data_IF_982446004127
#
_entry.id   IF_982446004127
#
_cell.length_a   1.000
_cell.length_b   1.000
_cell.length_c   1.000
_cell.angle_alpha   90.00
_cell.angle_beta   90.00
_cell.angle_gamma   90.00
#
_symmetry.space_group_name_H-M   'P 1'
#
loop_
_entity.id
_entity.type
_entity.pdbx_description
1 polymer ?
#
# COMPACT_ATOMS: atom_id res chain seq x y z
N UNK A 1 56.91 7.93 31.23
CA UNK A 1 55.71 7.70 30.10
C UNK A 1 56.11 7.07 28.77
N UNK A 2 56.05 5.79 28.00
CA UNK A 2 56.91 4.74 27.95
C UNK A 2 56.24 4.97 26.39
N UNK A 3 57.04 6.51 25.51
CA UNK A 3 56.74 6.51 24.10
C UNK A 3 56.98 5.47 23.10
N UNK A 4 57.19 4.04 23.45
CA UNK A 4 57.60 3.11 22.29
C UNK A 4 56.48 2.58 22.23
N UNK A 5 55.60 2.45 23.44
CA UNK A 5 54.38 1.20 23.58
C UNK A 5 53.27 2.55 22.84
N UNK A 6 53.08 3.87 23.19
CA UNK A 6 52.27 4.42 22.71
C UNK A 6 52.44 4.75 20.63
N UNK A 7 53.87 4.40 20.58
CA UNK A 7 54.32 4.32 18.96
C UNK A 7 53.26 2.90 18.17
N UNK A 8 53.62 1.62 18.90
CA UNK A 8 53.22 1.09 18.74
C UNK A 8 51.57 0.47 18.78
N UNK A 9 51.26 1.51 19.92
CA UNK A 9 49.71 1.28 19.75
C UNK A 9 48.77 2.21 18.43
N UNK A 10 49.83 3.29 18.21
CA UNK A 10 49.41 3.81 17.25
C UNK A 10 49.57 2.88 15.68
N UNK A 11 50.46 2.71 15.75
CA UNK A 11 50.80 1.54 14.57
C UNK A 11 49.80 0.28 14.14
N UNK A 12 49.49 0.02 15.82
CA UNK A 12 48.99 -1.16 15.69
C UNK A 12 46.99 -0.90 15.16
N UNK A 13 46.71 0.27 16.00
CA UNK A 13 45.46 0.80 15.63
C UNK A 13 45.38 1.21 14.26
N UNK A 14 46.44 2.18 13.40
CA UNK A 14 46.41 2.18 12.09
C UNK A 14 46.22 0.87 11.17
N UNK A 15 46.98 0.06 11.36
CA UNK A 15 47.49 -1.46 10.91
C UNK A 15 45.91 -1.74 11.32
N UNK A 16 45.00 -1.74 12.02
CA UNK A 16 43.88 -2.47 12.42
C UNK A 16 43.02 -1.83 11.53
N UNK A 17 42.90 -0.40 11.46
CA UNK A 17 41.79 0.07 10.89
C UNK A 17 42.07 -0.18 9.21
N UNK A 18 42.88 -0.12 8.91
CA UNK A 18 43.68 -0.12 7.24
C UNK A 18 43.19 -1.49 6.50
N UNK A 19 43.41 -2.71 7.60
CA UNK A 19 42.89 -4.30 7.37
C UNK A 19 41.81 -3.91 7.71
N UNK A 20 41.13 -3.36 8.47
CA UNK A 20 39.37 -4.15 8.86
C UNK A 20 38.04 -3.34 7.80
N UNK A 21 38.85 -2.07 7.52
CA UNK A 21 38.13 -1.31 7.24
C UNK A 21 37.04 -1.80 5.76
N UNK A 22 38.00 -2.75 5.08
CA UNK A 22 37.81 -3.39 3.87
C UNK A 22 37.13 -4.28 4.24
N UNK A 23 37.20 -4.94 5.32
CA UNK A 23 35.79 -6.06 6.00
C UNK A 23 34.82 -5.52 6.27
N UNK A 24 34.46 -4.19 7.37
CA UNK A 24 33.33 -3.92 7.52
C UNK A 24 32.24 -3.22 6.12
N UNK A 25 33.21 -2.09 5.41
CA UNK A 25 32.67 -2.43 3.67
C UNK A 25 32.26 -3.05 3.10
N UNK A 26 33.23 -4.11 2.99
CA UNK A 26 32.31 -5.40 2.14
C UNK A 26 31.34 -5.91 2.47
N UNK A 27 31.17 -6.18 3.79
CA UNK A 27 30.00 -6.48 4.86
C UNK A 27 29.06 -6.01 4.04
N UNK A 28 29.15 -4.47 4.44
CA UNK A 28 28.17 -3.75 3.98
C UNK A 28 28.00 -3.67 2.73
N UNK A 29 28.92 -3.48 1.71
CA UNK A 29 28.64 -3.67 0.11
C UNK A 29 28.08 -4.57 -0.22
N UNK A 30 28.30 -6.16 0.95
CA UNK A 30 27.72 -7.49 0.40
C UNK A 30 26.21 -7.25 1.17
N UNK A 31 25.55 -6.61 1.86
CA UNK A 31 24.83 -6.52 2.48
C UNK A 31 23.79 -5.61 0.89
N UNK A 32 24.23 -4.50 0.94
CA UNK A 32 23.71 -3.40 -0.29
C UNK A 32 23.65 -4.11 -1.81
N UNK A 33 24.27 -5.15 -2.08
CA UNK A 33 24.76 -5.68 -3.55
C UNK A 33 23.69 -6.79 -3.56
N UNK A 34 22.89 -6.74 -3.86
CA UNK A 34 21.60 -7.57 -4.45
C UNK A 34 21.96 -9.17 -4.36
N UNK A 35 21.61 -9.47 -3.75
CA UNK A 35 21.61 -11.30 -3.54
C UNK A 35 21.79 -12.31 -4.39
N UNK A 36 21.30 -11.39 -5.61
CA UNK A 36 21.17 -12.00 -6.85
C UNK A 36 22.39 -12.19 -7.75
N UNK A 37 23.34 -11.36 -7.60
CA UNK A 37 24.74 -11.53 -7.98
C UNK A 37 25.63 -12.75 -7.78
N UNK A 38 24.70 -13.85 -6.81
CA UNK A 38 25.37 -15.19 -6.51
C UNK A 38 24.25 -15.95 -7.18
N UNK A 39 23.18 -15.67 -7.99
CA UNK A 39 22.70 -16.56 -8.05
C UNK A 39 22.66 -17.17 -9.28
N UNK A 40 23.36 -18.13 -9.39
CA UNK A 40 24.17 -19.37 -10.77
C UNK A 40 22.13 -19.04 -11.51
N UNK A 41 22.26 -18.59 -13.21
CA UNK A 41 21.18 -18.63 -13.54
C UNK A 41 21.29 -20.51 -14.29
N UNK A 42 20.78 -21.19 -13.15
CA UNK A 42 20.70 -22.88 -12.94
C UNK A 42 18.61 -22.74 -12.90
N UNK A 43 18.24 -23.76 -13.76
CA UNK A 43 17.25 -23.96 -14.12
C UNK A 43 16.41 -24.43 -12.89
N UNK A 44 14.95 -24.15 -12.57
CA UNK A 44 14.34 -24.64 -11.68
C UNK A 44 15.01 -25.01 -10.01
N UNK A 45 15.78 -24.16 -9.71
CA UNK A 45 15.51 -24.37 -8.06
C UNK A 45 14.30 -24.02 -7.12
N UNK A 46 13.74 -24.79 -6.87
CA UNK A 46 12.64 -24.64 -6.01
C UNK A 46 12.94 -24.21 -4.66
N UNK A 47 14.10 -23.54 -4.10
CA UNK A 47 14.56 -22.83 -3.64
C UNK A 47 14.23 -21.17 -3.37
N UNK A 48 12.87 -21.14 -2.72
CA UNK A 48 11.83 -19.63 -2.77
C UNK A 48 13.21 -18.55 -2.36
N UNK A 49 12.92 -18.12 -4.21
CA UNK A 49 13.03 -16.46 -3.86
C UNK A 49 11.67 -16.15 -3.43
N UNK A 50 11.82 -14.79 -2.57
CA UNK A 50 10.56 -14.71 -2.06
C UNK A 50 9.20 -14.18 -3.04
N UNK A 51 8.11 -14.30 -2.95
CA UNK A 51 7.06 -14.34 -3.82
C UNK A 51 7.08 -12.71 -4.43
N UNK A 52 7.47 -12.22 -3.30
CA UNK A 52 7.73 -10.31 -3.20
C UNK A 52 8.89 -9.98 -4.21
N UNK A 53 10.10 -10.86 -4.44
CA UNK A 53 10.98 -10.55 -5.33
C UNK A 53 11.10 -9.46 -6.42
N UNK A 54 11.48 -8.31 -6.33
CA UNK A 54 11.44 -7.44 -7.63
C UNK A 54 11.53 -8.16 -9.02
N UNK A 55 10.15 -8.00 -9.98
CA UNK A 55 9.85 -8.58 -11.31
C UNK A 55 10.69 -7.36 -11.77
N UNK A 56 11.72 -8.14 -13.16
CA UNK A 56 11.60 -6.86 -14.34
C UNK A 56 10.06 -6.22 -14.91
N UNK A 57 9.23 -5.23 -15.28
CA UNK A 57 8.48 -4.90 -15.92
C UNK A 57 8.94 -4.44 -17.05
N UNK A 58 7.63 -4.99 -18.06
CA UNK A 58 7.74 -4.73 -19.41
C UNK A 58 8.40 -3.99 -19.87
N UNK A 59 8.36 -2.83 -19.53
CA UNK A 59 8.49 -1.26 -19.89
C UNK A 59 9.41 -0.43 -19.09
N UNK A 60 10.64 0.09 -19.50
CA UNK A 60 10.91 1.09 -18.10
C UNK A 60 10.01 1.94 -17.79
N UNK A 61 10.26 1.92 -16.35
CA UNK A 61 9.11 2.60 -15.58
C UNK A 61 9.46 4.29 -15.51
N UNK A 62 8.47 4.87 -15.47
CA UNK A 62 8.50 6.42 -15.87
C UNK A 62 8.80 7.08 -14.26
N UNK A 63 7.63 6.54 -13.75
CA UNK A 63 7.41 7.10 -12.28
C UNK A 63 8.23 5.45 -11.28
N UNK A 64 9.00 6.50 -10.13
CA UNK A 64 9.35 5.63 -9.43
C UNK A 64 7.96 5.19 -7.93
N UNK A 65 7.49 5.96 -8.07
CA UNK A 65 6.47 5.69 -6.46
C UNK A 65 5.07 6.61 -7.13
N UNK A 66 3.82 5.80 -6.81
CA UNK A 66 2.57 6.32 -6.99
C UNK A 66 2.23 6.37 -5.78
N UNK A 67 1.26 7.54 -5.49
CA UNK A 67 0.37 7.77 -4.48
C UNK A 67 -1.03 7.88 -5.18
N UNK A 68 -2.05 7.08 -4.49
CA UNK A 68 -3.03 6.76 -4.38
C UNK A 68 -4.38 7.08 -3.45
N UNK A 69 -4.53 8.56 -3.59
CA UNK A 69 -6.05 8.94 -3.17
C UNK A 69 -7.08 8.78 -2.94
N UNK A 70 -7.57 7.22 -2.79
CA UNK A 70 -9.47 7.04 -2.45
C UNK A 70 -10.60 7.73 -0.85
N UNK A 71 -10.67 8.69 -1.61
CA UNK A 71 -11.48 9.57 -0.60
C UNK A 71 -12.54 8.86 -0.60
N UNK A 72 -12.71 8.15 0.42
CA UNK A 72 -14.19 7.49 0.98
C UNK A 72 -14.65 8.93 1.90
N UNK A 73 -16.56 9.25 1.06
CA UNK A 73 -16.39 10.53 2.19
C UNK A 73 -16.63 11.26 1.76
N UNK A 74 -15.20 12.03 0.85
CA UNK A 74 -14.84 12.65 0.62
C UNK A 74 -15.96 13.72 -0.40
N UNK A 75 -16.08 15.18 -0.96
CA UNK A 75 -16.50 16.16 -1.70
C UNK A 75 -17.09 15.15 -3.12
N UNK A 76 -18.30 15.06 -3.92
CA UNK A 76 -18.45 14.53 -4.64
C UNK A 76 -17.73 15.24 -6.09
N UNK A 77 -17.54 14.45 -6.68
CA UNK A 77 -17.07 14.91 -8.36
C UNK A 77 -17.72 16.55 -8.69
N UNK A 78 -19.03 16.23 -8.36
CA UNK A 78 -20.20 17.28 -9.23
C UNK A 78 -19.47 18.76 -8.59
N UNK A 79 -19.00 18.90 -7.12
CA UNK A 79 -18.97 19.59 -6.11
C UNK A 79 -16.97 19.97 -6.38
N UNK A 80 -16.81 19.04 -7.22
CA UNK A 80 -15.14 19.97 -7.16
C UNK A 80 -14.46 20.35 -8.50
N UNK A 81 -14.83 18.94 -9.70
CA UNK A 81 -14.32 19.14 -11.04
C UNK A 81 -14.96 19.19 -11.91
N UNK A 82 -16.15 18.43 -11.75
CA UNK A 82 -17.39 18.19 -12.87
C UNK A 82 -18.08 18.94 -13.05
N UNK A 83 -17.84 20.28 -13.38
CA UNK A 83 -19.04 21.38 -13.58
C UNK A 83 -20.59 20.76 -14.10
N UNK A 84 -21.55 20.63 -13.46
CA UNK A 84 -22.82 20.51 -14.13
C UNK A 84 -24.05 21.63 -14.28
N UNK A 85 -23.59 22.44 -14.89
CA UNK A 85 -24.77 24.08 -14.79
C UNK A 85 -26.28 23.35 -14.87
N UNK A 86 -26.33 22.44 -15.96
CA UNK A 86 -27.75 22.24 -16.22
C UNK A 86 -28.40 21.35 -14.54
N UNK A 87 -27.65 20.61 -13.81
CA UNK A 87 -27.97 20.45 -11.90
C UNK A 87 -28.45 21.50 -11.37
N UNK A 88 -27.52 22.83 -11.36
CA UNK A 88 -27.75 23.87 -10.89
C UNK A 88 -29.27 24.36 -11.15
N UNK A 89 -29.22 24.43 -12.65
CA UNK A 89 -30.88 24.96 -13.05
C UNK A 89 -31.78 24.11 -12.54
N UNK A 90 -31.84 23.08 -12.31
CA UNK A 90 -33.24 21.84 -11.69
C UNK A 90 -32.68 21.52 -10.19
N UNK A 91 -31.72 22.42 -9.47
CA UNK A 91 -32.00 22.26 -8.12
C UNK A 91 -33.17 22.10 -7.59
N UNK A 92 -33.51 21.23 -6.44
CA UNK A 92 -34.70 21.26 -6.16
C UNK A 92 -35.92 20.60 -6.59
N UNK A 93 -35.72 20.66 -7.74
CA UNK A 93 -36.45 19.52 -8.68
C UNK A 93 -36.63 18.59 -8.25
N UNK A 94 -37.38 17.70 -8.73
CA UNK A 94 -37.72 16.23 -8.67
C UNK A 94 -36.93 15.67 -9.46
N UNK A 95 -36.56 14.42 -9.44
CA UNK A 95 -35.38 13.41 -10.34
C UNK A 95 -36.54 12.85 -11.41
N UNK A 96 -35.48 13.21 -12.48
CA UNK A 96 -36.97 12.66 -13.99
C UNK A 96 -36.99 11.05 -13.38
N UNK A 97 -38.09 10.38 -13.61
CA UNK A 97 -38.26 9.16 -14.06
C UNK A 97 -37.11 8.25 -14.83
N UNK A 98 -36.70 8.48 -15.51
CA UNK A 98 -35.84 8.31 -16.29
C UNK A 98 -34.56 7.74 -15.38
N UNK A 99 -34.23 8.54 -14.50
CA UNK A 99 -33.03 7.89 -14.20
C UNK A 99 -33.64 7.18 -12.55
N UNK A 100 -34.15 6.82 -12.30
CA UNK A 100 -34.85 6.26 -10.87
C UNK A 100 -35.61 4.92 -11.43
N UNK A 101 -36.16 5.09 -12.63
CA UNK A 101 -37.03 3.45 -13.15
C UNK A 101 -36.53 2.53 -12.79
N UNK A 102 -36.55 1.56 -12.42
CA UNK A 102 -35.85 -0.07 -12.08
C UNK A 102 -34.86 0.27 -10.82
N UNK A 103 -34.77 1.12 -10.02
CA UNK A 103 -33.69 1.61 -9.42
C UNK A 103 -34.50 1.04 -7.31
N UNK A 104 -34.36 0.57 -6.89
CA UNK A 104 -34.77 0.04 -5.04
C UNK A 104 -33.31 0.79 -4.71
N UNK A 105 -33.65 2.28 -4.21
CA UNK A 105 -33.05 2.78 -2.72
C UNK A 105 -33.25 2.53 -1.75
N UNK A 106 -32.25 1.86 -1.20
CA UNK A 106 -32.11 1.46 0.31
C UNK A 106 -32.88 2.58 1.97
N UNK A 107 -32.14 3.90 1.51
CA UNK A 107 -32.82 4.63 2.68
C UNK A 107 -33.74 6.09 1.71
N UNK A 108 -33.91 5.95 0.76
CA UNK A 108 -34.65 6.68 0.14
C UNK A 108 -36.46 6.56 -0.13
N UNK A 109 -36.70 7.38 0.68
CA UNK A 109 -38.55 7.36 0.39
C UNK A 109 -39.20 8.37 -0.77
N UNK A 110 -39.77 8.12 -1.46
CA UNK A 110 -40.42 8.61 -2.62
C UNK A 110 -39.59 9.29 -3.62
N UNK A 111 -39.76 9.78 -4.41
CA UNK A 111 -39.47 10.68 -5.47
C UNK A 111 -38.37 11.93 -4.95
N UNK A 112 -36.87 11.50 -5.08
CA UNK A 112 -36.15 12.46 -4.00
C UNK A 112 -35.92 13.77 -5.36
N UNK A 113 -35.55 14.80 -4.36
CA UNK A 113 -35.41 16.13 -5.27
C UNK A 113 -33.61 15.79 -6.13
N UNK A 114 -33.75 16.58 -6.93
CA UNK A 114 -31.84 16.92 -7.48
C UNK A 114 -31.67 18.21 -6.64
N UNK A 115 -30.23 17.66 -6.39
CA UNK A 115 -28.80 18.72 -6.03
C UNK A 115 -27.81 19.39 -6.68
N UNK A 116 -28.37 20.38 -6.95
CA UNK A 116 -27.28 21.62 -7.40
C UNK A 116 -25.89 21.75 -6.89
N UNK A 117 -25.41 21.72 -7.15
CA UNK A 117 -23.51 22.02 -6.40
C UNK A 117 -23.79 23.58 -5.63
N UNK A 118 -23.72 23.71 -4.64
CA UNK A 118 -23.82 25.02 -4.03
C UNK A 118 -22.66 25.95 -4.18
N UNK A 119 -21.25 25.23 -4.56
CA UNK A 119 -20.32 25.82 -4.98
C UNK A 119 -19.97 26.10 -6.59
N UNK A 120 -18.80 27.32 -6.26
CA UNK A 120 -18.90 28.31 -7.84
C UNK A 120 -17.78 27.59 -8.51
N UNK A 121 -17.77 27.98 -9.96
CA UNK A 121 -16.90 27.14 -10.53
C UNK A 121 -16.28 27.84 -11.84
N UNK A 122 -15.06 28.19 -11.82
CA UNK A 122 -14.12 29.19 -12.99
C UNK A 122 -13.46 27.84 -13.73
N UNK A 123 -13.11 28.57 -15.08
CA UNK A 123 -11.98 27.95 -15.98
C UNK A 123 -10.72 28.50 -15.37
N UNK A 124 -10.10 27.62 -15.24
CA UNK A 124 -8.44 28.21 -14.95
C UNK A 124 -7.26 27.56 -16.13
N UNK A 125 -6.33 27.84 -15.86
CA UNK A 125 -5.38 27.36 -17.20
C UNK A 125 -5.46 27.50 -18.53
N UNK A 126 -4.74 26.96 -19.83
CA UNK A 126 -4.79 27.10 -21.23
C UNK A 126 -5.68 25.62 -21.79
N UNK A 127 -5.89 24.50 -20.36
CA UNK A 127 -6.97 23.37 -20.59
C UNK A 127 -8.25 24.01 -20.38
N UNK A 128 -8.71 25.39 -20.13
CA UNK A 128 -9.91 26.14 -19.34
C UNK A 128 -10.66 24.75 -18.90
N UNK A 129 -9.82 24.05 -17.90
CA UNK A 129 -10.70 23.20 -16.72
C UNK A 129 -11.55 24.16 -15.58
N UNK A 130 -12.67 23.53 -15.94
CA UNK A 130 -13.81 24.04 -14.48
C UNK A 130 -12.79 23.54 -13.44
N UNK A 131 -12.89 24.73 -12.17
CA UNK A 131 -12.43 23.94 -11.08
C UNK A 131 -13.34 24.35 -9.83
N UNK A 132 -13.88 23.70 -9.02
CA UNK A 132 -14.54 24.54 -7.78
C UNK A 132 -13.93 25.24 -6.94
N UNK A 133 -14.43 26.42 -6.40
CA UNK A 133 -13.77 27.15 -5.27
C UNK A 133 -13.20 26.07 -3.96
N UNK A 134 -13.66 24.80 -3.91
CA UNK A 134 -13.09 24.23 -3.14
C UNK A 134 -11.53 23.49 -2.86
N UNK A 135 -10.79 23.57 -4.56
CA UNK A 135 -9.48 23.35 -4.76
C UNK A 135 -8.86 24.37 -5.28
N UNK A 136 -8.91 25.47 -4.19
CA UNK A 136 -8.37 26.66 -4.42
C UNK A 136 -6.70 26.80 -4.91
N UNK A 137 -5.84 25.89 -4.74
CA UNK A 137 -4.33 25.58 -4.56
C UNK A 137 -4.25 24.85 -6.02
N UNK A 138 -5.44 23.77 -6.30
CA UNK A 138 -5.26 23.08 -7.74
C UNK A 138 -5.52 23.86 -8.58
N UNK A 139 -5.85 24.74 -8.90
CA UNK A 139 -5.59 26.01 -10.35
C UNK A 139 -4.69 26.22 -10.31
N UNK A 140 -3.95 26.27 -9.60
CA UNK A 140 -2.31 27.16 -9.70
C UNK A 140 -1.08 25.82 -10.78
N UNK A 141 -1.96 24.52 -10.96
CA UNK A 141 -1.59 23.65 -11.34
C UNK A 141 -1.80 23.00 -12.90
N UNK A 142 -3.29 23.52 -12.31
CA UNK A 142 -4.54 22.58 -13.55
C UNK A 142 -4.07 22.56 -14.62
N UNK A 143 -2.88 23.01 -15.76
CA UNK A 143 -2.31 22.60 -16.99
C UNK A 143 -1.51 21.26 -16.76
N UNK A 144 -0.98 20.93 -15.30
CA UNK A 144 0.12 19.75 -15.62
C UNK A 144 -0.54 18.49 -14.90
N UNK A 145 -2.08 18.55 -14.32
CA UNK A 145 -2.81 17.73 -14.20
C UNK A 145 -3.98 16.79 -15.37
N UNK A 146 -4.55 15.86 -15.18
CA UNK A 146 -4.93 14.94 -16.20
C UNK A 146 -6.32 15.02 -15.50
N UNK A 147 -7.65 15.71 -15.88
CA UNK A 147 -9.17 14.98 -15.55
C UNK A 147 -9.31 14.34 -16.32
N UNK A 148 -10.30 12.97 -15.76
CA UNK A 148 -10.69 11.92 -16.61
C UNK A 148 -12.31 11.81 -15.60
N UNK A 149 -13.13 12.25 -16.68
CA UNK A 149 -14.46 12.12 -16.78
C UNK A 149 -14.92 11.09 -17.11
N UNK A 150 -14.39 9.91 -17.74
CA UNK A 150 -15.16 9.21 -18.90
C UNK A 150 -15.50 7.71 -17.79
N UNK A 151 -14.90 7.41 -16.44
CA UNK A 151 -15.24 6.73 -15.48
C UNK A 151 -16.87 6.67 -15.38
N UNK A 152 -17.42 5.59 -15.31
CA UNK A 152 -19.03 5.21 -15.20
C UNK A 152 -18.79 3.61 -14.54
N UNK A 153 -20.20 3.61 -13.38
CA UNK A 153 -20.38 2.68 -12.64
C UNK A 153 -22.12 2.44 -12.71
N UNK A 154 -22.55 1.20 -12.39
CA UNK A 154 -23.75 0.91 -12.23
C UNK A 154 -24.04 0.92 -10.74
N UNK A 155 -22.73 0.88 -9.84
CA UNK A 155 -23.13 0.91 -8.43
C UNK A 155 -23.40 2.03 -7.73
N UNK A 156 -24.41 2.16 -6.93
CA UNK A 156 -25.09 3.28 -6.26
C UNK A 156 -24.82 3.06 -5.07
N UNK A 157 -24.79 1.87 -4.39
CA UNK A 157 -24.12 2.02 -3.17
C UNK A 157 -22.78 1.67 -2.78
N UNK A 158 -22.28 3.13 -1.65
CA UNK A 158 -21.13 3.07 -1.32
C UNK A 158 -20.37 1.57 -1.23
N UNK A 159 -20.34 0.90 -0.38
CA UNK A 159 -19.55 -0.34 -0.06
C UNK A 159 -19.26 -1.17 -1.76
N UNK A 160 -19.79 -1.78 -2.65
CA UNK A 160 -20.00 -2.28 -3.93
C UNK A 160 -18.85 -1.28 -4.51
N UNK A 161 -19.68 0.20 -4.52
CA UNK A 161 -19.06 0.81 -5.44
C UNK A 161 -17.73 0.89 -5.01
N UNK A 162 -17.11 0.77 -3.59
CA UNK A 162 -15.29 1.08 -3.15
C UNK A 162 -14.81 -0.21 -3.77
N UNK A 163 -15.32 -1.16 -3.35
CA UNK A 163 -14.98 -2.73 -3.77
C UNK A 163 -14.33 -2.67 -5.40
N UNK A 164 -15.99 -2.22 -6.04
CA UNK A 164 -15.50 -2.08 -7.36
C UNK A 164 -14.37 -0.94 -8.35
N UNK A 165 -14.56 0.29 -7.39
CA UNK A 165 -13.30 1.29 -7.31
C UNK A 165 -11.72 0.45 -7.69
N UNK A 166 -11.61 -0.35 -6.46
CA UNK A 166 -10.49 -1.34 -6.38
C UNK A 166 -9.94 -2.19 -6.72
N UNK A 167 -10.90 -2.91 -7.14
CA UNK A 167 -10.68 -4.36 -7.85
C UNK A 167 -11.22 -4.75 -9.24
N UNK A 168 -12.22 -3.76 -9.29
CA UNK A 168 -12.98 -3.99 -10.58
C UNK A 168 -14.22 -5.07 -11.19
N UNK A 169 -14.20 -5.52 -9.34
CA UNK A 169 -15.93 -5.61 -9.68
C UNK A 169 -16.70 -5.79 -8.10
N UNK A 170 -18.05 -5.46 -8.23
CA UNK A 170 -18.78 -5.24 -7.28
C UNK A 170 -18.88 -6.01 -5.89
N UNK A 171 -18.60 -7.88 -6.46
CA UNK A 171 -18.56 -8.71 -4.92
C UNK A 171 -17.31 -8.61 -4.75
N UNK A 172 -16.89 -8.77 -3.39
CA UNK A 172 -15.54 -8.93 -2.84
C UNK A 172 -15.40 -10.45 -3.54
N UNK A 173 -13.75 -10.57 -3.69
CA UNK A 173 -13.27 -12.24 -4.02
C UNK A 173 -12.35 -11.71 -4.74
N UNK A 174 -12.24 -10.07 -5.60
CA UNK A 174 -10.75 -10.18 -6.52
C UNK A 174 -10.09 -9.40 -6.04
N UNK A 175 -8.68 -9.38 -6.99
CA UNK A 175 -7.83 -8.87 -6.39
C UNK A 175 -8.04 -7.14 -6.51
N UNK A 176 -7.40 -6.52 -5.70
CA UNK A 176 -7.51 -5.20 -5.25
C UNK A 176 -6.57 -4.54 -6.23
N UNK A 177 -6.30 -3.43 -6.59
CA UNK A 177 -4.83 -2.48 -7.59
C UNK A 177 -3.84 -2.84 -6.79
N UNK A 178 -3.81 -2.70 -5.48
CA UNK A 178 -2.17 -2.96 -4.78
C UNK A 178 -1.89 -4.44 -5.23
N UNK A 179 -2.64 -5.31 -4.68
CA UNK A 179 -2.20 -7.22 -5.18
C UNK A 179 -1.89 -7.12 -6.37
N UNK A 180 -2.58 -6.69 -7.27
CA UNK A 180 -2.49 -6.57 -8.88
C UNK A 180 -1.24 -5.87 -9.02
N UNK A 181 -0.77 -5.01 -8.54
CA UNK A 181 0.79 -4.75 -8.81
C UNK A 181 2.09 -5.17 -8.13
N UNK A 182 2.01 -5.46 -6.60
CA UNK A 182 2.28 -6.26 -6.03
C UNK A 182 2.82 -7.86 -6.72
N UNK A 183 1.32 -8.10 -7.04
CA UNK A 183 1.91 -9.02 -7.74
C UNK A 183 2.91 -9.35 -8.99
N UNK A 184 2.64 -8.61 -9.88
CA UNK A 184 3.25 -8.12 -10.93
C UNK A 184 4.33 -7.27 -11.04
N UNK A 185 5.18 -7.13 -10.35
CA UNK A 185 6.08 -5.97 -10.14
C UNK A 185 7.04 -6.66 -8.80
N UNK A 186 6.47 -7.04 -7.65
CA UNK A 186 7.61 -7.39 -6.44
C UNK A 186 7.23 -6.13 -5.57
N UNK A 187 8.05 -6.05 -4.56
CA UNK A 187 8.43 -4.85 -3.68
C UNK A 187 10.00 -5.06 -3.45
N UNK A 188 10.77 -3.79 -3.78
CA UNK A 188 12.19 -3.47 -3.16
C UNK A 188 12.32 -3.67 -2.18
N UNK A 189 11.68 -3.61 -0.82
CA UNK A 189 11.00 -3.55 0.56
C UNK A 189 11.22 -5.18 0.87
N UNK A 190 12.14 -5.62 1.62
CA UNK A 190 12.29 -7.20 2.40
C UNK A 190 11.73 -6.95 3.94
N UNK A 191 11.17 -5.75 4.06
CA UNK A 191 10.97 -5.75 5.66
C UNK A 191 9.83 -4.69 6.13
N UNK A 192 8.84 -4.20 4.79
CA UNK A 192 7.55 -4.01 4.99
C UNK A 192 6.95 -4.71 4.33
N UNK A 193 5.30 -5.00 3.97
CA UNK A 193 4.43 -5.56 2.98
C UNK A 193 5.02 -4.48 1.50
N UNK A 194 4.87 -5.52 0.91
CA UNK A 194 4.75 -4.57 -0.51
C UNK A 194 3.42 -4.18 -0.93
N UNK A 195 2.69 -4.44 -0.27
CA UNK A 195 1.23 -3.40 -0.39
C UNK A 195 0.77 -2.92 1.03
N UNK A 196 0.76 -1.42 1.41
CA UNK A 196 0.50 -0.99 2.45
C UNK A 196 -0.92 -0.01 2.48
N UNK A 197 -1.52 -0.36 3.26
CA UNK A 197 -3.04 0.56 3.36
C UNK A 197 -3.05 1.16 4.39
N UNK A 198 -3.56 2.80 4.38
CA UNK A 198 -2.81 3.89 5.05
C UNK A 198 -4.32 4.42 5.18
N UNK A 199 -4.94 4.33 6.36
CA UNK A 199 -6.89 5.09 6.11
C UNK A 199 -6.60 5.87 6.91
N UNK A 200 -6.81 7.33 6.66
CA UNK A 200 -7.23 8.49 7.05
C UNK A 200 -8.20 9.07 7.30
N UNK A 201 -8.48 9.06 8.75
CA UNK A 201 -10.34 9.85 8.98
C UNK A 201 -10.44 8.71 10.76
N UNK A 202 -11.45 9.08 10.99
CA UNK A 202 -12.36 7.66 12.55
C UNK A 202 -12.94 6.90 11.75
N UNK A 203 -13.36 6.50 10.28
CA UNK A 203 -14.32 5.31 9.68
C UNK A 203 -13.56 5.08 8.65
N UNK A 204 -13.43 3.49 8.57
CA UNK A 204 -13.18 2.79 7.61
C UNK A 204 -13.97 3.03 6.39
N UNK A 205 -13.94 2.60 5.28
CA UNK A 205 -14.64 2.35 3.96
C UNK A 205 -15.38 1.40 4.05
N UNK A 206 -16.46 1.57 3.70
CA UNK A 206 -17.45 1.01 4.22
C UNK A 206 -17.50 -0.86 3.43
N UNK A 207 -16.95 -0.58 2.26
CA UNK A 207 -16.46 -1.84 1.49
C UNK A 207 -15.59 -2.43 2.25
N UNK A 208 -15.10 -2.03 3.51
CA UNK A 208 -14.12 -2.60 4.41
C UNK A 208 -12.80 -3.17 4.10
N UNK A 209 -11.88 -4.54 4.41
CA UNK A 209 -10.85 -4.80 3.92
C UNK A 209 -10.43 -5.13 2.17
N UNK A 210 -12.21 -5.89 1.99
CA UNK A 210 -12.80 -6.12 0.62
C UNK A 210 -12.07 -5.31 -0.77
N UNK A 211 -11.89 -3.93 0.15
CA UNK A 211 -11.47 -2.49 -1.35
C UNK A 211 -9.84 -2.86 -1.40
N UNK A 212 -8.59 -3.65 0.04
CA UNK A 212 -7.37 -4.48 -0.48
C UNK A 212 -7.08 -5.32 -0.35
N UNK A 213 -7.98 -6.21 -0.83
CA UNK A 213 -7.71 -8.11 -0.80
C UNK A 213 -7.34 -8.32 -1.84
N UNK A 214 -6.77 -9.17 -1.78
CA UNK A 214 -5.52 -10.29 -2.29
C UNK A 214 -6.77 -11.01 -3.64
N UNK A 215 -7.60 -11.30 -2.88
CA UNK A 215 -8.59 -12.31 -4.03
C UNK A 215 -8.47 -13.56 -4.06
N UNK A 216 -8.21 -14.16 -5.04
CA UNK A 216 -7.69 -15.78 -5.66
C UNK A 216 -6.56 -14.90 -5.46
N UNK A 217 -5.29 -14.43 -5.76
CA UNK A 217 -3.90 -14.10 -5.67
C UNK A 217 -3.45 -14.66 -4.14
N UNK A 218 -2.15 -15.35 -4.14
CA UNK A 218 -1.70 -15.92 -2.63
C UNK A 218 -1.92 -14.39 -1.73
N UNK A 219 -1.86 -14.82 -0.55
CA UNK A 219 -2.04 -13.88 0.60
C UNK A 219 -0.76 -13.33 1.13
N UNK A 220 -0.05 -13.24 0.44
CA UNK A 220 1.31 -12.61 0.50
C UNK A 220 0.86 -11.15 -0.47
N UNK A 221 0.36 -11.33 -1.24
CA UNK A 221 -0.07 -9.83 -1.77
C UNK A 221 -1.45 -9.04 -0.92
N UNK A 222 -1.39 -9.56 0.22
CA UNK A 222 -2.88 -9.21 0.57
C UNK A 222 -2.19 -7.49 1.12
N UNK A 223 -3.45 -6.36 0.88
CA UNK A 223 -2.85 -5.54 1.43
C UNK A 223 -2.92 -5.31 3.35
N UNK A 224 -1.57 -4.69 4.02
CA UNK A 224 -1.73 -4.59 5.15
C UNK A 224 -2.65 -3.56 5.64
N UNK A 225 -3.10 -2.85 6.31
CA UNK A 225 -3.64 -2.14 7.06
C UNK A 225 -2.74 -1.53 8.48
N UNK A 226 -2.33 -0.54 7.77
CA UNK A 226 -1.72 0.81 9.18
C UNK A 226 -2.52 1.75 10.13
N UNK A 227 -2.39 1.42 10.94
CA UNK A 227 -3.31 2.21 11.92
C UNK A 227 -2.41 3.84 11.99
N UNK A 228 -3.02 4.46 12.07
CA UNK A 228 -2.85 6.01 12.67
C UNK A 228 -2.81 6.17 14.00
N UNK A 229 -3.38 5.19 15.12
CA UNK A 229 -3.21 5.48 16.06
C UNK A 229 -3.01 4.39 16.71
N UNK A 230 -1.73 4.02 17.75
CA UNK A 230 -1.57 3.22 18.74
C UNK A 230 -0.29 1.90 17.93
N UNK A 231 -0.59 0.74 17.98
CA UNK A 231 0.19 0.06 17.32
C UNK A 231 -0.30 -0.16 15.51
N UNK A 232 0.82 -0.03 14.88
CA UNK A 232 0.53 0.69 13.33
C UNK A 232 -0.06 -0.62 12.82
N UNK A 233 0.52 -2.11 13.18
CA UNK A 233 0.41 -3.01 12.80
C UNK A 233 -0.20 -3.48 14.07
N UNK A 234 -1.08 -4.26 13.83
CA UNK A 234 -2.16 -5.25 15.43
C UNK A 234 -0.67 -5.94 15.83
N UNK A 235 -0.70 -6.24 17.07
CA UNK A 235 0.52 -7.67 17.84
C UNK A 235 1.93 -7.15 17.22
N UNK A 236 2.37 -5.92 16.67
CA UNK A 236 3.59 -5.83 16.02
C UNK A 236 4.65 -5.53 17.23
N UNK A 237 4.04 -5.31 18.62
CA UNK A 237 4.52 -4.66 19.98
C UNK A 237 4.97 -6.49 20.66
N UNK A 238 5.92 -6.95 21.44
CA UNK A 238 6.07 -7.96 22.26
C UNK A 238 5.54 -7.59 23.17
N UNK A 239 4.38 -8.50 24.00
CA UNK A 239 3.71 -8.81 25.26
C UNK A 239 4.80 -8.38 26.22
N UNK A 240 4.33 -7.92 27.16
CA UNK A 240 5.26 -7.87 28.38
C UNK A 240 5.55 -9.59 28.69
N UNK A 241 6.85 -9.11 29.03
CA UNK A 241 7.30 -10.69 29.57
C UNK A 241 8.08 -11.23 28.86
N UNK A 242 7.78 -10.63 26.83
CA UNK A 242 8.00 -11.74 25.99
C UNK A 242 9.95 -10.68 25.54
N UNK A 243 11.03 -11.20 25.60
CA UNK A 243 11.94 -10.37 25.22
C UNK A 243 12.07 -11.09 23.63
N UNK A 244 13.04 -10.20 22.94
CA UNK A 244 13.08 -10.67 21.03
C UNK A 244 13.73 -12.25 20.74
N UNK A 245 14.55 -12.70 21.77
CA UNK A 245 15.23 -13.58 21.67
C UNK A 245 14.29 -14.88 21.64
N UNK A 246 13.24 -14.85 23.04
CA UNK A 246 12.21 -15.72 23.07
C UNK A 246 11.37 -15.55 21.93
N UNK A 247 10.83 -14.40 21.67
CA UNK A 247 10.28 -14.27 20.51
C UNK A 247 10.60 -14.86 19.00
N UNK A 248 12.03 -14.70 18.60
CA UNK A 248 13.01 -15.45 17.68
C UNK A 248 12.65 -17.16 17.98
N UNK A 249 12.74 -17.67 18.74
CA UNK A 249 12.55 -19.00 19.05
C UNK A 249 11.25 -19.83 18.75
N UNK A 250 10.57 -18.92 19.06
CA UNK A 250 8.81 -19.28 18.90
C UNK A 250 8.24 -19.31 17.47
N UNK A 251 9.35 -18.32 16.59
CA UNK A 251 8.87 -18.06 15.10
C UNK A 251 9.53 -19.13 14.79
N UNK A 252 10.87 -19.88 14.87
CA UNK A 252 11.77 -20.73 14.83
C UNK A 252 10.46 -22.03 14.65
N UNK A 253 10.21 -22.14 16.28
CA UNK A 253 9.44 -23.54 16.28
C UNK A 253 8.06 -23.12 15.35
N UNK A 254 7.22 -22.25 14.81
CA UNK A 254 6.57 -22.48 14.08
C UNK A 254 6.52 -22.44 12.61
N UNK A 255 8.22 -22.23 12.22
CA UNK A 255 7.78 -22.14 10.85
C UNK A 255 8.59 -23.77 10.69
N UNK A 256 9.28 -24.58 11.67
CA UNK A 256 9.63 -25.82 11.43
C UNK A 256 8.35 -26.73 11.53
N UNK A 257 7.24 -26.42 12.37
CA UNK A 257 5.76 -27.14 12.34
C UNK A 257 5.11 -26.88 10.82
N UNK A 258 5.17 -25.52 10.83
CA UNK A 258 4.23 -24.85 8.82
C UNK A 258 5.35 -25.80 8.22
N UNK A 259 6.22 -25.84 8.24
CA UNK A 259 7.44 -27.05 7.07
C UNK A 259 7.23 -28.24 7.09
N UNK A 260 6.58 -29.17 8.52
CA UNK A 260 6.24 -30.29 8.10
C UNK A 260 5.03 -30.55 7.70
N UNK A 261 3.81 -29.43 7.90
CA UNK A 261 2.62 -29.13 7.55
C UNK A 261 2.54 -29.13 5.60
N UNK A 262 3.60 -28.45 5.62
CA UNK A 262 3.54 -28.45 3.88
C UNK A 262 4.15 -29.51 3.42
N UNK A 263 4.72 -30.34 3.95
CA UNK A 263 5.51 -31.47 3.47
C UNK A 263 4.36 -32.65 3.36
N UNK A 264 3.53 -32.76 4.27
CA UNK A 264 2.33 -33.53 4.34
C UNK A 264 1.28 -33.09 3.52
N UNK A 265 0.84 -31.44 3.31
CA UNK A 265 -0.32 -31.31 3.11
C UNK A 265 -0.29 -31.19 1.26
N UNK A 266 1.04 -30.42 1.11
CA UNK A 266 1.21 -29.38 -0.45
C UNK A 266 0.82 -27.91 -0.98
N UNK A 267 0.02 -27.58 0.27
CA UNK A 267 -0.57 -26.36 0.24
C UNK A 267 0.42 -24.84 0.68
N UNK A 268 0.28 -24.36 -0.74
CA UNK A 268 1.14 -23.26 -0.92
C UNK A 268 0.80 -21.94 0.46
N UNK A 269 -0.23 -22.16 0.70
CA UNK A 269 -0.88 -20.92 1.74
C UNK A 269 0.01 -21.05 2.96
N UNK A 270 0.35 -22.71 3.22
CA UNK A 270 1.44 -22.76 4.35
C UNK A 270 2.52 -21.60 4.53
N UNK A 271 3.10 -22.09 2.96
CA UNK A 271 4.26 -21.35 2.68
C UNK A 271 4.24 -19.41 2.62
N UNK A 272 2.71 -19.19 2.64
CA UNK A 272 2.96 -18.09 2.64
C UNK A 272 2.67 -17.73 4.49
N UNK A 273 1.99 -18.21 4.93
CA UNK A 273 2.14 -18.23 6.28
C UNK A 273 3.45 -18.17 6.73
N UNK A 274 4.66 -18.89 6.47
CA UNK A 274 5.39 -18.73 7.13
C UNK A 274 6.09 -17.68 6.77
N UNK A 275 5.94 -17.06 5.29
CA UNK A 275 6.62 -15.67 5.12
C UNK A 275 5.74 -14.14 5.76
N UNK A 276 4.91 -14.50 6.38
CA UNK A 276 4.30 -13.79 6.72
C UNK A 276 4.86 -13.19 8.32
N UNK A 277 4.78 -14.07 8.83
CA UNK A 277 5.79 -14.44 10.15
C UNK A 277 7.03 -13.62 10.12
N UNK A 278 7.52 -14.27 9.31
CA UNK A 278 9.03 -13.54 9.46
C UNK A 278 8.93 -12.20 8.81
N UNK A 279 7.99 -11.87 8.14
CA UNK A 279 7.78 -10.20 7.94
C UNK A 279 7.77 -9.26 9.00
N UNK A 280 6.40 -10.50 9.90
CA UNK A 280 5.76 -9.48 11.13
C UNK A 280 7.05 -9.25 11.79
N UNK A 281 8.00 -10.63 12.13
CA UNK A 281 9.34 -10.26 13.05
C UNK A 281 10.11 -9.28 12.43
N UNK A 282 10.37 -8.81 11.37
CA UNK A 282 11.36 -7.76 10.61
C UNK A 282 11.11 -6.10 10.95
N UNK A 283 9.48 -6.44 10.54
CA UNK A 283 8.73 -4.89 10.70
C UNK A 283 8.68 -4.40 12.11
N UNK A 284 9.02 -5.46 13.17
CA UNK A 284 9.13 -4.78 14.67
C UNK A 284 10.47 -3.96 14.78
N UNK A 285 11.27 -3.89 14.04
CA UNK A 285 12.79 -3.35 14.41
C UNK A 285 12.49 -1.58 13.31
N UNK A 286 11.70 -2.10 12.10
CA UNK A 286 11.73 -1.16 10.98
C UNK A 286 10.42 -0.27 11.20
N UNK A 287 9.23 -0.67 11.89
CA UNK A 287 7.92 0.03 11.77
C UNK A 287 7.78 1.34 12.70
N UNK A 288 8.44 1.05 13.92
CA UNK A 288 9.07 2.30 14.97
C UNK A 288 9.34 3.91 14.60
N UNK A 289 10.16 3.25 13.27
CA UNK A 289 11.37 4.42 12.96
C UNK A 289 10.28 4.94 12.21
N UNK A 290 9.70 3.73 11.02
CA UNK A 290 8.96 4.81 9.95
C UNK A 290 7.71 5.83 10.30
N UNK A 291 6.97 5.71 11.27
CA UNK A 291 5.60 5.80 11.96
C UNK A 291 6.19 7.29 12.96
N UNK A 292 7.58 7.56 12.83
CA UNK A 292 7.64 8.78 14.02
C UNK A 292 8.11 9.88 12.52
N UNK A 293 7.03 10.60 11.95
CA UNK A 293 6.99 11.71 10.88
C UNK A 293 6.62 12.94 11.46
N UNK A 294 7.37 12.99 12.38
CA UNK A 294 7.03 14.40 13.34
C UNK A 294 8.65 15.14 12.73
N UNK A 295 9.59 14.19 12.77
CA UNK A 295 11.37 14.91 12.78
C UNK A 295 11.58 15.50 11.51
#
# INVERSE_FOLDING_TARGET
>A
MNNQTDLLRTITRRHFFKENGLGIGSIALSLLLNNKLFAQPGEHSVGAASPLAPKPPHFAPKAKSIIFLFMAGGPSQVDLLDYKPKLNELNGQKVPESFIKGERFAFIKGVPNLLGSPHTFQQYGRSGAYVSNLLPHLTSIVDEIAIVKSVHTDQFNHAPAQIFMNTGAQNPGRPSLGAWLTYGIGSENSDLPGFVVLISGENNPEGGKSCWSSGFLPTTYQGVEFRSKGDPVLFLSNPAGINGKSRRELLEALRNINQIHFEEVGDSEIITRIASYEMSYRMQSSVPELMEIDK
#
